data_IF_533527492977
#
_entry.id   IF_533527492977
#
_cell.length_a   1.000
_cell.length_b   1.000
_cell.length_c   1.000
_cell.angle_alpha   90.00
_cell.angle_beta   90.00
_cell.angle_gamma   90.00
#
_symmetry.space_group_name_H-M   'P 1'
#
loop_
_entity.id
_entity.type
_entity.pdbx_description
1 polymer ?
#
# COMPACT_ATOMS: atom_id res chain seq x y z
N UNK A 1 10.70 18.32 -14.59
CA UNK A 1 9.72 17.19 -14.93
C UNK A 1 8.35 17.97 -14.94
N UNK A 2 7.61 17.91 -16.55
CA UNK A 2 6.47 18.52 -16.73
C UNK A 2 5.55 17.68 -16.01
N UNK A 3 4.36 18.50 -15.29
CA UNK A 3 2.92 18.01 -15.15
C UNK A 3 1.73 17.97 -15.89
N UNK A 4 1.73 16.93 -16.64
CA UNK A 4 0.35 17.27 -17.40
C UNK A 4 -0.59 17.01 -16.47
N UNK A 5 -0.78 17.79 -16.38
CA UNK A 5 -2.74 17.66 -15.68
C UNK A 5 -3.72 17.25 -16.34
N UNK A 6 -3.49 16.05 -17.02
CA UNK A 6 -4.65 15.46 -17.69
C UNK A 6 -6.14 15.43 -17.08
N UNK A 7 -6.85 16.53 -16.66
CA UNK A 7 -8.07 16.92 -16.27
C UNK A 7 -9.39 15.78 -16.91
N UNK A 8 -9.31 13.81 -17.05
CA UNK A 8 -9.94 13.24 -17.78
C UNK A 8 -10.81 12.68 -16.74
N UNK A 9 -12.15 13.92 -17.40
CA UNK A 9 -13.58 13.30 -16.51
C UNK A 9 -13.75 12.02 -17.54
N UNK A 10 -14.13 11.01 -17.25
CA UNK A 10 -14.42 9.50 -17.35
C UNK A 10 -13.77 8.51 -17.07
N UNK A 11 -12.09 8.71 -16.93
CA UNK A 11 -11.42 7.60 -17.03
C UNK A 11 -11.09 6.74 -15.90
N UNK A 12 -11.69 5.70 -16.14
CA UNK A 12 -11.27 4.91 -14.57
C UNK A 12 -10.03 4.97 -14.02
N UNK A 13 -9.84 5.51 -12.89
CA UNK A 13 -8.46 5.46 -11.93
C UNK A 13 -7.53 4.12 -12.57
N UNK A 14 -6.30 4.77 -12.79
CA UNK A 14 -5.02 4.54 -13.07
C UNK A 14 -5.02 2.91 -12.13
N UNK A 15 -4.67 2.03 -12.47
CA UNK A 15 -4.12 0.69 -11.88
C UNK A 15 -2.71 0.90 -10.87
N UNK A 16 -2.90 0.61 -10.35
CA UNK A 16 -2.04 1.05 -8.92
C UNK A 16 -1.24 -0.69 -8.93
N UNK A 17 0.24 -0.49 -8.38
CA UNK A 17 0.78 -1.73 -7.97
C UNK A 17 0.89 -1.56 -6.42
N UNK A 18 -0.03 -2.34 -5.75
CA UNK A 18 -0.16 -2.08 -4.82
C UNK A 18 0.43 -3.15 -4.09
N UNK A 19 0.61 -2.88 -2.45
CA UNK A 19 1.00 -4.00 -1.54
C UNK A 19 1.00 -3.22 -0.09
N UNK A 20 0.74 -4.07 0.93
CA UNK A 20 -0.18 -3.69 2.47
C UNK A 20 1.02 -3.51 3.35
N UNK A 21 1.63 -3.07 3.79
CA UNK A 21 2.34 -2.87 5.09
C UNK A 21 2.06 -2.89 6.31
N UNK A 22 2.23 -3.74 7.28
CA UNK A 22 1.66 -4.08 8.25
C UNK A 22 2.73 -3.20 9.28
N UNK A 23 1.69 -2.45 10.43
CA UNK A 23 2.39 -2.38 11.63
C UNK A 23 1.81 -2.44 12.84
N UNK A 24 2.84 -2.14 13.86
CA UNK A 24 2.25 -2.50 15.39
C UNK A 24 2.71 -1.34 16.33
N UNK A 25 1.75 0.10 16.76
CA UNK A 25 2.29 0.90 16.86
C UNK A 25 3.09 1.76 15.61
N UNK A 26 4.20 2.32 16.09
CA UNK A 26 5.33 2.82 14.87
C UNK A 26 6.21 1.96 14.29
N UNK A 27 6.41 0.01 14.99
CA UNK A 27 6.72 -0.25 13.89
C UNK A 27 6.26 -0.90 13.38
N UNK A 28 7.03 -1.32 11.93
CA UNK A 28 6.65 -2.32 10.54
C UNK A 28 6.59 -3.86 11.27
N UNK A 29 6.21 -4.25 11.08
CA UNK A 29 5.97 -5.84 11.20
C UNK A 29 5.96 -7.01 10.05
N UNK A 30 5.66 -6.02 9.04
CA UNK A 30 5.63 -7.15 7.73
C UNK A 30 4.79 -6.07 6.40
N UNK A 31 5.41 -6.57 5.09
CA UNK A 31 4.66 -6.23 4.41
C UNK A 31 4.24 -7.66 3.39
N UNK A 32 3.36 -7.48 2.47
CA UNK A 32 2.80 -7.98 1.46
C UNK A 32 3.87 -7.88 0.12
N UNK A 33 3.76 -8.97 -0.75
CA UNK A 33 3.97 -9.26 -2.06
C UNK A 33 2.99 -8.13 -2.56
N UNK A 34 3.82 -7.04 -3.79
CA UNK A 34 3.04 -6.02 -4.92
C UNK A 34 2.79 -6.84 -5.66
N UNK A 35 1.33 -6.71 -5.84
CA UNK A 35 0.44 -7.21 -6.75
C UNK A 35 0.83 -5.85 -8.05
N UNK A 36 0.78 -6.29 -9.74
CA UNK A 36 1.21 -5.79 -10.54
C UNK A 36 -0.55 -4.85 -10.78
N UNK A 37 -0.46 -3.56 -11.11
CA UNK A 37 -1.46 -3.40 -12.09
C UNK A 37 -2.92 -3.90 -12.03
N UNK A 38 -3.24 -3.49 -10.58
CA UNK A 38 -4.87 -3.97 -9.89
C UNK A 38 -5.31 -3.40 -9.03
N UNK A 39 -6.23 -2.74 -8.69
CA UNK A 39 -6.90 -2.14 -8.00
C UNK A 39 -8.13 -2.79 -6.90
N UNK A 40 -7.63 -4.53 -7.53
CA UNK A 40 -8.41 -5.74 -6.57
C UNK A 40 -7.36 -6.49 -6.19
N UNK A 41 -6.43 -6.54 -5.56
CA UNK A 41 -5.54 -6.95 -5.26
C UNK A 41 -6.16 -8.15 -4.52
N UNK A 42 -5.67 -9.89 -4.36
CA UNK A 42 -5.88 -10.55 -3.69
C UNK A 42 -4.10 -10.99 -2.79
N UNK A 43 -4.10 -11.07 -1.97
CA UNK A 43 -2.51 -11.15 -1.24
C UNK A 43 -2.41 -12.70 -0.44
N UNK A 44 -3.35 -13.29 0.33
CA UNK A 44 -3.07 -14.64 0.66
C UNK A 44 -2.18 -14.71 1.69
N UNK A 45 -1.45 -13.92 2.04
CA UNK A 45 -0.39 -14.10 2.94
C UNK A 45 -0.88 -13.67 4.46
N UNK A 46 0.09 -14.58 4.95
CA UNK A 46 0.05 -14.60 6.87
C UNK A 46 1.71 -13.72 7.29
N UNK A 47 1.11 -13.14 8.55
CA UNK A 47 2.02 -12.23 9.07
C UNK A 47 1.57 -12.96 10.86
N UNK A 48 2.74 -13.93 11.52
CA UNK A 48 2.37 -14.65 12.78
C UNK A 48 3.65 -13.59 13.49
N UNK A 49 3.16 -13.17 14.18
CA UNK A 49 4.20 -12.25 15.24
C UNK A 49 3.51 -12.35 16.79
N UNK A 50 4.93 -12.64 18.03
CA UNK A 50 3.98 -12.25 19.15
C UNK A 50 4.32 -10.69 19.55
N UNK A 51 3.31 -10.21 19.77
CA UNK A 51 3.34 -8.67 20.53
C UNK A 51 3.35 -8.38 21.94
N UNK A 52 3.95 -7.71 22.04
CA UNK A 52 3.80 -7.52 23.97
C UNK A 52 3.94 -6.21 24.08
N UNK A 53 2.47 -5.67 25.09
CA UNK A 53 2.16 -4.45 25.04
C UNK A 53 1.92 -3.26 23.83
N UNK A 54 1.29 -4.01 22.22
CA UNK A 54 0.95 -3.44 21.57
C UNK A 54 -0.27 -2.68 21.74
N UNK A 55 -0.70 -1.19 21.23
CA UNK A 55 -1.54 -1.03 21.36
C UNK A 55 -2.79 -0.73 20.10
N UNK A 56 -2.24 -0.76 18.81
CA UNK A 56 -2.73 -0.76 17.40
C UNK A 56 -2.07 -1.17 16.69
N UNK A 57 -2.75 -1.65 15.67
CA UNK A 57 -2.48 -2.47 14.42
C UNK A 57 -2.81 -0.96 13.37
N UNK A 58 -1.90 -0.67 12.67
CA UNK A 58 -2.02 0.09 11.27
C UNK A 58 -1.72 -0.82 10.38
N UNK A 59 -2.81 -0.93 9.20
CA UNK A 59 -2.67 -1.37 8.11
C UNK A 59 -2.67 -0.44 6.74
N UNK A 60 -1.05 0.01 6.16
CA UNK A 60 -1.09 0.83 5.25
C UNK A 60 -0.97 0.11 3.73
N UNK A 61 -1.81 0.88 3.07
CA UNK A 61 -1.92 0.71 1.14
C UNK A 61 -0.89 1.35 0.32
N UNK A 62 0.47 0.92 -0.18
CA UNK A 62 1.01 1.87 -0.70
C UNK A 62 1.07 1.08 -2.64
N UNK A 63 1.29 2.08 -3.63
CA UNK A 63 1.62 1.88 -4.58
C UNK A 63 2.89 1.99 -4.90
N UNK A 64 3.62 0.98 -5.01
CA UNK A 64 5.07 0.58 -5.24
C UNK A 64 5.46 1.53 -6.75
N UNK A 65 6.33 2.87 -6.17
CA UNK A 65 7.01 3.25 -7.22
C UNK A 65 8.34 3.27 -7.81
N UNK A 66 8.74 2.97 -9.36
CA UNK A 66 9.83 2.63 -9.91
C UNK A 66 11.27 3.26 -9.42
N UNK A 67 10.99 4.42 -8.98
CA UNK A 67 12.17 5.82 -8.35
C UNK A 67 11.45 6.53 -7.43
N UNK A 68 12.31 6.90 -6.06
CA UNK A 68 11.92 6.88 -5.02
C UNK A 68 10.95 6.19 -3.83
N UNK A 69 10.11 7.56 -3.35
CA UNK A 69 9.23 6.47 -1.77
C UNK A 69 7.90 6.51 -3.23
N UNK A 70 7.50 4.97 -2.21
CA UNK A 70 6.30 4.72 -2.54
C UNK A 70 5.18 5.43 -2.43
N UNK A 71 3.82 5.65 -3.05
CA UNK A 71 2.70 6.79 -2.65
C UNK A 71 1.90 6.13 -1.69
N UNK A 72 1.61 6.53 -0.79
CA UNK A 72 0.70 6.24 0.58
C UNK A 72 -0.57 6.25 -0.49
N UNK A 73 -1.90 5.30 -0.55
CA UNK A 73 -2.92 5.25 -0.98
C UNK A 73 -4.39 5.40 0.08
N UNK A 74 -4.10 4.30 1.53
CA UNK A 74 -4.97 4.55 1.93
C UNK A 74 -4.17 3.63 3.43
N UNK A 75 -4.78 4.34 4.67
CA UNK A 75 -4.79 3.09 5.94
C UNK A 75 -6.02 2.52 6.55
N UNK A 76 -6.20 2.25 7.57
CA UNK A 76 -6.79 1.72 8.60
C UNK A 76 -6.28 1.33 9.86
#
# INVERSE_FOLDING_TARGET
FSTRHTVIFNKAPPALDPYIMVKVDDFKVGQTHTKQKTNMPTYNEEFCLNVNNGKQIELTVFHDTPIGYDDFVANC
#
